data_IF_172313794476
#
_entry.id   IF_172313794476
#
_cell.length_a   1.000
_cell.length_b   1.000
_cell.length_c   1.000
_cell.angle_alpha   90.00
_cell.angle_beta   90.00
_cell.angle_gamma   90.00
#
_symmetry.space_group_name_H-M   'P 1'
#
loop_
_entity.id
_entity.type
_entity.pdbx_description
1 polymer ?
#
# COMPACT_ATOMS: atom_id res chain seq x y z
N UNK A 1 6.16 -9.14 -0.50
CA UNK A 1 5.83 -10.07 -0.42
C UNK A 1 4.72 -9.84 0.87
N UNK A 2 3.39 -10.30 0.94
CA UNK A 2 2.07 -9.66 2.20
C UNK A 2 1.17 -10.83 2.14
N UNK A 3 1.86 -11.23 2.91
CA UNK A 3 0.95 -12.77 3.42
C UNK A 3 -0.75 -12.22 3.46
N UNK A 4 -0.95 -11.24 3.95
CA UNK A 4 -2.25 -10.83 4.52
C UNK A 4 -2.91 -10.75 2.43
N UNK A 5 -2.50 -10.43 1.49
CA UNK A 5 -3.05 -9.97 0.01
C UNK A 5 -2.74 -11.37 -0.97
N UNK A 6 -1.83 -12.17 -0.19
CA UNK A 6 -2.00 -13.88 -0.85
C UNK A 6 -3.05 -14.71 -0.70
N UNK A 7 -3.41 -14.18 0.79
CA UNK A 7 -4.56 -15.57 1.22
C UNK A 7 -5.43 -14.73 1.58
N UNK A 8 -5.95 -13.46 2.20
CA UNK A 8 -7.29 -12.91 2.49
C UNK A 8 -7.89 -11.76 1.23
N UNK A 9 -7.04 -11.61 0.27
CA UNK A 9 -6.93 -10.67 -0.08
C UNK A 9 -8.88 -10.32 -1.16
N UNK A 10 -9.32 -11.50 -1.55
CA UNK A 10 -11.02 -11.80 -1.94
C UNK A 10 -12.01 -12.02 -0.88
N UNK A 11 -11.53 -12.73 -0.05
CA UNK A 11 -12.73 -13.07 1.03
C UNK A 11 -12.71 -12.45 2.17
N UNK A 12 -12.00 -11.34 2.49
CA UNK A 12 -11.80 -10.63 3.79
C UNK A 12 -12.68 -9.15 2.93
N UNK A 13 -12.12 -8.58 1.63
CA UNK A 13 -12.41 -7.53 1.08
C UNK A 13 -11.54 -6.20 1.22
N UNK A 14 -10.14 -7.01 1.19
CA UNK A 14 -9.27 -6.50 1.38
C UNK A 14 -8.55 -5.74 0.64
N UNK A 15 -8.89 -6.06 -0.65
CA UNK A 15 -8.25 -5.70 -1.93
C UNK A 15 -9.53 -5.26 -2.64
N UNK A 16 -9.84 -4.03 -2.74
CA UNK A 16 -10.79 -3.65 -3.77
C UNK A 16 -10.70 -4.12 -4.80
N UNK A 17 -11.95 -4.66 -5.89
CA UNK A 17 -11.75 -5.40 -7.11
C UNK A 17 -11.15 -4.64 -8.63
N UNK A 18 -11.84 -3.34 -8.18
CA UNK A 18 -11.24 -2.11 -8.77
C UNK A 18 -9.64 -2.11 -9.02
N UNK A 19 -9.13 -2.18 -7.92
CA UNK A 19 -7.54 -2.10 -7.36
C UNK A 19 -6.79 -3.04 -7.95
N UNK A 20 -7.02 -4.01 -8.30
CA UNK A 20 -6.51 -5.29 -8.02
C UNK A 20 -5.86 -5.37 -9.49
N UNK A 21 -5.87 -5.15 -10.46
CA UNK A 21 -4.76 -4.99 -11.63
C UNK A 21 -3.45 -4.16 -11.68
N UNK A 22 -3.99 -3.00 -10.28
CA UNK A 22 -2.79 -2.30 -9.96
C UNK A 22 -1.69 -2.65 -9.01
N UNK A 23 -2.27 -3.93 -8.18
CA UNK A 23 -1.60 -4.44 -7.42
C UNK A 23 -0.87 -6.05 -8.08
N UNK A 24 -1.75 -6.95 -8.85
CA UNK A 24 -1.35 -7.69 -9.40
C UNK A 24 -1.45 -7.89 -10.76
N UNK A 25 -0.05 -7.36 -11.06
CA UNK A 25 0.33 -7.09 -12.47
C UNK A 25 1.07 -7.90 -12.98
N UNK A 26 0.76 -8.78 -14.03
CA UNK A 26 1.64 -9.91 -14.83
C UNK A 26 2.73 -9.15 -15.39
N UNK A 27 3.41 -7.92 -15.58
CA UNK A 27 3.79 -6.94 -16.04
C UNK A 27 5.21 -6.68 -15.22
N UNK A 28 4.63 -6.30 -14.22
CA UNK A 28 5.53 -6.24 -13.14
C UNK A 28 5.81 -7.31 -12.07
N UNK A 29 6.58 -8.13 -11.88
CA UNK A 29 6.45 -9.57 -11.09
C UNK A 29 6.54 -9.17 -10.11
N UNK A 30 7.64 -8.02 -9.18
CA UNK A 30 7.78 -7.85 -8.00
C UNK A 30 6.93 -7.53 -7.69
N UNK A 31 6.16 -8.10 -6.26
CA UNK A 31 5.09 -7.50 -5.16
C UNK A 31 5.69 -6.04 -4.97
N UNK A 32 4.71 -5.10 -5.29
CA UNK A 32 4.50 -3.66 -4.67
C UNK A 32 4.26 -3.84 -3.34
N UNK A 33 4.41 -2.91 -2.35
CA UNK A 33 4.38 -2.58 -1.08
C UNK A 33 2.64 -1.77 -1.55
N UNK A 34 1.79 -2.46 -0.26
CA UNK A 34 0.85 -1.68 -0.50
C UNK A 34 0.14 -1.08 1.26
N UNK A 35 -0.36 -0.49 1.01
CA UNK A 35 -0.70 0.32 2.43
C UNK A 35 -2.52 0.60 2.58
N UNK A 36 -2.92 0.33 3.95
CA UNK A 36 -4.33 0.34 3.92
C UNK A 36 -5.19 1.26 4.51
N UNK A 37 -6.17 2.23 4.11
CA UNK A 37 -7.04 2.51 4.77
C UNK A 37 -7.98 2.27 5.65
N UNK A 38 -8.68 2.04 6.86
CA UNK A 38 -10.47 1.77 7.06
C UNK A 38 -10.20 -0.03 6.87
N UNK A 39 -8.70 -1.00 6.48
CA UNK A 39 -9.12 -2.40 6.43
C UNK A 39 -8.82 -2.68 4.79
N UNK A 40 -8.85 -1.76 3.69
CA UNK A 40 -8.89 -1.90 2.28
C UNK A 40 -7.71 -1.09 1.44
N UNK A 41 -6.84 -1.35 0.95
CA UNK A 41 -5.72 -1.35 0.51
C UNK A 41 -6.21 -0.27 -0.62
N UNK A 42 -5.64 1.20 0.19
CA UNK A 42 -5.82 2.51 -0.62
C UNK A 42 -4.61 2.99 -1.38
N UNK A 43 -3.73 1.99 -1.54
CA UNK A 43 -2.39 2.14 -2.59
C UNK A 43 -1.02 1.40 -2.22
N UNK A 44 -0.03 2.08 -3.28
CA UNK A 44 1.15 1.52 -2.88
C UNK A 44 2.28 2.20 -2.50
N UNK A 45 3.26 1.81 -1.73
CA UNK A 45 4.78 2.14 -1.58
C UNK A 45 5.97 1.70 -1.91
N UNK A 46 6.67 2.18 -2.00
CA UNK A 46 8.36 1.92 -2.15
C UNK A 46 9.23 2.52 -1.19
N UNK A 47 9.66 2.01 -1.02
CA UNK A 47 11.32 2.38 -0.56
C UNK A 47 12.37 3.08 -1.47
N UNK A 48 13.01 4.37 -0.94
CA UNK A 48 13.55 4.51 -2.23
C UNK A 48 14.41 5.58 -1.96
N UNK A 49 15.87 6.06 -2.37
CA UNK A 49 16.39 7.14 -2.09
C UNK A 49 16.40 7.39 -0.08
N UNK A 50 16.21 6.12 0.61
CA UNK A 50 16.35 6.86 2.39
C UNK A 50 15.01 7.07 2.32
N UNK A 51 13.76 7.02 1.80
CA UNK A 51 12.95 7.42 2.05
C UNK A 51 11.50 6.18 1.81
N UNK A 52 10.38 6.75 2.25
CA UNK A 52 9.20 5.69 1.81
C UNK A 52 8.66 6.78 0.76
N UNK A 53 7.98 6.62 -0.52
CA UNK A 53 7.11 6.81 -1.46
C UNK A 53 6.03 5.95 -1.70
N UNK A 54 5.05 6.85 -1.15
CA UNK A 54 3.78 6.38 -0.99
C UNK A 54 2.61 6.73 -2.31
N UNK A 55 1.88 5.78 -3.19
CA UNK A 55 0.95 6.55 -3.97
C UNK A 55 -0.52 5.80 -3.83
N UNK A 56 -1.19 7.08 -3.43
CA UNK A 56 -2.89 6.62 -3.23
C UNK A 56 -3.37 6.24 -4.72
N UNK A 57 -4.12 5.41 -4.29
CA UNK A 57 -5.18 5.21 -5.71
C UNK A 57 -6.36 6.23 -5.92
N UNK A 58 -6.97 6.97 -4.62
CA UNK A 58 -7.94 7.72 -4.85
C UNK A 58 -7.29 8.83 -4.03
N UNK A 59 -8.39 9.86 -4.28
CA UNK A 59 -8.24 11.11 -2.90
C UNK A 59 -8.17 10.97 -1.84
N UNK A 60 -7.10 11.08 -0.78
CA UNK A 60 -7.64 10.92 0.50
C UNK A 60 -7.95 12.01 1.26
N UNK A 61 -8.57 11.82 2.46
CA UNK A 61 -8.75 13.02 3.17
C UNK A 61 -7.37 13.32 4.23
N UNK A 62 -7.44 15.12 4.82
CA UNK A 62 -6.63 15.60 5.31
C UNK A 62 -6.16 14.68 6.13
N UNK A 63 -6.72 13.90 7.10
CA UNK A 63 -6.48 13.11 7.95
C UNK A 63 -5.82 12.43 7.90
N UNK A 64 -6.39 11.04 6.87
CA UNK A 64 -5.41 10.25 6.72
C UNK A 64 -4.37 10.39 6.13
N UNK A 65 -4.53 11.55 4.91
CA UNK A 65 -2.86 11.57 4.77
C UNK A 65 -1.57 12.06 5.50
N UNK A 66 -2.08 12.89 6.88
CA UNK A 66 -1.58 13.16 7.80
C UNK A 66 -1.02 12.22 8.41
N UNK A 67 -1.61 10.93 8.84
CA UNK A 67 -1.15 9.42 9.24
C UNK A 67 -0.63 8.54 8.27
N UNK A 68 -0.92 8.89 7.28
CA UNK A 68 -0.16 8.01 6.18
C UNK A 68 1.64 8.57 6.61
N UNK A 69 1.53 9.84 6.00
CA UNK A 69 3.00 10.54 6.24
C UNK A 69 3.52 10.24 7.66
N UNK A 70 2.88 10.43 8.39
CA UNK A 70 4.10 10.14 10.13
C UNK A 70 4.19 8.35 9.65
N UNK A 71 3.46 7.29 9.49
CA UNK A 71 3.73 6.01 8.72
C UNK A 71 4.84 5.74 8.26
N UNK A 72 4.83 6.30 6.93
CA UNK A 72 6.00 5.95 5.73
C UNK A 72 7.28 6.90 6.66
N UNK A 73 7.43 8.07 7.61
CA UNK A 73 8.61 8.28 7.97
C UNK A 73 8.93 7.36 8.97
N UNK A 74 7.99 6.64 9.89
CA UNK A 74 8.22 5.54 11.13
C UNK A 74 8.90 4.33 9.94
N UNK A 75 8.30 4.10 8.86
CA UNK A 75 9.06 2.71 7.78
C UNK A 75 9.90 3.14 7.61
N UNK A 76 10.32 4.35 6.93
CA UNK A 76 11.48 4.67 6.75
C UNK A 76 12.63 4.62 7.62
N UNK A 77 12.58 5.02 8.54
CA UNK A 77 13.41 5.14 9.84
C UNK A 77 13.88 3.27 10.14
N UNK A 78 13.08 2.42 10.03
CA UNK A 78 12.99 1.33 10.59
C UNK A 78 13.73 0.48 9.45
N UNK A 79 13.76 0.88 7.93
CA UNK A 79 14.23 0.12 6.92
C UNK A 79 15.75 1.10 6.81
N UNK A 80 16.11 1.69 7.40
CA UNK A 80 17.54 2.23 7.65
C UNK A 80 18.45 1.71 8.57
#
# INVERSE_FOLDING_TARGET
>A
WDATLLVHARRAGILPEEHRPKVFSTKTPHSVGTFLVDGAVAGTWRYEGGGVRTEPFDRLDAATRRELAEEAERLAAFHA
#
